data_IF_806756434606
#
_entry.id   IF_806756434606
#
_cell.length_a   1.000
_cell.length_b   1.000
_cell.length_c   1.000
_cell.angle_alpha   90.00
_cell.angle_beta   90.00
_cell.angle_gamma   90.00
#
_symmetry.space_group_name_H-M   'P 1'
#
loop_
_entity.id
_entity.type
_entity.pdbx_description
1 polymer ?
#
# COMPACT_ATOMS: atom_id res chain seq x y z
N UNK A 1 49.94 -29.73 -21.34
CA UNK A 1 48.80 -29.08 -20.73
C UNK A 1 48.00 -30.02 -19.54
N UNK A 2 49.23 -30.00 -18.25
CA UNK A 2 48.31 -30.61 -16.91
C UNK A 2 47.48 -29.96 -16.21
N UNK A 3 46.39 -31.08 -15.96
CA UNK A 3 45.28 -29.88 -15.38
C UNK A 3 46.01 -30.26 -13.55
N UNK A 4 46.39 -29.26 -13.09
CA UNK A 4 46.48 -29.17 -11.51
C UNK A 4 44.78 -29.21 -11.02
N UNK A 5 43.98 -30.30 -10.60
CA UNK A 5 43.73 -30.07 -9.30
C UNK A 5 43.64 -29.76 -7.70
N UNK A 6 43.37 -28.82 -7.42
CA UNK A 6 43.68 -28.66 -5.72
C UNK A 6 42.68 -29.16 -5.11
N UNK A 7 42.66 -30.69 -4.72
CA UNK A 7 42.05 -31.31 -3.92
C UNK A 7 42.33 -30.63 -2.56
N UNK A 8 41.67 -29.82 -1.88
CA UNK A 8 41.39 -29.26 -0.45
C UNK A 8 41.14 -30.50 0.25
N UNK A 9 41.48 -30.78 1.18
CA UNK A 9 40.76 -31.71 2.24
C UNK A 9 39.46 -31.01 2.91
N UNK A 10 38.33 -31.62 2.57
CA UNK A 10 37.17 -31.26 3.38
C UNK A 10 37.10 -31.59 4.83
N UNK A 11 36.72 -30.47 5.64
CA UNK A 11 37.37 -30.41 7.09
C UNK A 11 35.91 -31.38 7.32
N UNK A 12 35.68 -32.39 7.36
CA UNK A 12 34.30 -33.78 7.82
C UNK A 12 34.14 -32.97 9.34
N UNK A 13 35.22 -32.43 10.35
CA UNK A 13 34.62 -31.98 11.54
C UNK A 13 33.14 -30.96 11.42
N UNK A 14 33.17 -29.92 10.46
CA UNK A 14 32.36 -29.29 10.75
C UNK A 14 31.05 -29.35 10.00
N UNK A 15 31.13 -30.45 8.94
CA UNK A 15 30.02 -31.25 7.90
C UNK A 15 29.12 -31.94 8.73
N UNK A 16 29.87 -32.41 9.98
CA UNK A 16 29.22 -33.17 11.23
C UNK A 16 27.53 -32.14 11.73
N UNK A 17 28.54 -30.87 12.34
CA UNK A 17 27.65 -29.95 12.73
C UNK A 17 26.53 -29.63 11.77
N UNK A 18 26.72 -29.23 10.79
CA UNK A 18 25.21 -29.06 9.42
C UNK A 18 24.38 -30.54 9.55
N UNK A 19 24.20 -31.12 9.74
CA UNK A 19 22.99 -32.53 9.46
C UNK A 19 22.70 -32.57 10.88
N UNK A 20 23.62 -32.24 11.68
CA UNK A 20 22.86 -32.54 13.63
C UNK A 20 21.98 -30.89 13.84
N UNK A 21 22.45 -30.59 13.07
CA UNK A 21 21.89 -29.01 13.69
C UNK A 21 20.69 -28.74 12.68
N UNK A 22 20.43 -29.38 11.88
CA UNK A 22 18.85 -29.74 10.72
C UNK A 22 17.86 -30.38 11.02
N UNK A 23 18.19 -30.40 12.91
CA UNK A 23 16.76 -31.29 13.48
C UNK A 23 15.73 -29.99 13.28
N UNK A 24 14.68 -29.97 12.86
CA UNK A 24 13.43 -29.37 12.93
C UNK A 24 13.37 -28.18 14.01
N UNK A 25 13.54 -28.26 14.88
CA UNK A 25 14.19 -27.41 15.92
C UNK A 25 15.04 -25.79 15.78
N UNK A 26 16.22 -26.18 14.69
CA UNK A 26 17.11 -25.36 14.60
C UNK A 26 16.46 -24.77 12.96
N UNK A 27 15.99 -25.34 12.41
CA UNK A 27 15.02 -24.69 10.90
C UNK A 27 13.87 -23.73 11.71
N UNK A 28 13.19 -24.53 12.93
CA UNK A 28 12.39 -23.08 13.10
C UNK A 28 12.93 -21.92 13.23
N UNK A 29 14.25 -21.96 14.22
CA UNK A 29 14.42 -20.89 15.39
C UNK A 29 14.90 -20.04 14.10
N UNK A 30 16.02 -20.62 12.70
CA UNK A 30 16.43 -20.04 11.53
C UNK A 30 14.71 -19.32 11.32
N UNK A 31 14.41 -19.88 10.54
CA UNK A 31 12.36 -19.18 10.27
C UNK A 31 12.13 -18.69 10.73
N UNK A 32 12.04 -18.57 12.57
CA UNK A 32 11.49 -17.47 13.23
C UNK A 32 12.79 -15.83 13.30
N UNK A 33 13.71 -16.46 13.05
CA UNK A 33 14.63 -15.03 13.07
C UNK A 33 14.65 -14.51 11.72
N UNK A 34 14.14 -15.23 10.38
CA UNK A 34 13.84 -14.16 9.49
C UNK A 34 12.60 -13.76 9.59
N UNK A 35 11.70 -14.47 9.76
CA UNK A 35 10.77 -14.04 9.92
C UNK A 35 10.48 -12.31 10.63
N UNK A 36 10.80 -12.22 12.11
CA UNK A 36 11.11 -11.35 12.76
C UNK A 36 12.04 -10.20 12.56
N UNK A 37 13.67 -10.30 11.94
CA UNK A 37 14.12 -9.62 11.72
C UNK A 37 13.98 -8.60 10.16
N UNK A 38 13.60 -9.24 9.21
CA UNK A 38 13.61 -8.79 8.30
C UNK A 38 12.49 -8.21 7.65
N UNK A 39 11.21 -8.36 8.12
CA UNK A 39 9.92 -7.60 8.05
C UNK A 39 10.06 -6.64 9.01
N UNK A 40 10.68 -6.90 10.15
CA UNK A 40 10.54 -5.41 10.79
C UNK A 40 11.69 -4.29 10.49
N UNK A 41 12.83 -4.88 9.65
CA UNK A 41 13.38 -3.69 8.76
C UNK A 41 12.61 -3.01 8.00
N UNK A 42 11.81 -3.53 6.37
CA UNK A 42 11.43 -2.99 5.71
C UNK A 42 10.00 -2.45 6.20
N UNK A 43 9.17 -3.17 7.09
CA UNK A 43 7.84 -2.03 7.68
C UNK A 43 8.59 -0.74 8.45
N UNK A 44 9.97 -0.33 9.18
CA UNK A 44 10.57 0.71 9.25
C UNK A 44 11.02 1.39 8.01
N UNK A 45 11.12 0.99 7.11
CA UNK A 45 11.27 1.84 6.49
C UNK A 45 9.98 2.29 5.07
N UNK A 46 8.97 1.48 5.65
CA UNK A 46 7.74 1.86 5.03
C UNK A 46 6.87 2.86 5.65
N UNK A 47 6.92 2.92 7.22
CA UNK A 47 6.52 3.55 8.03
C UNK A 47 7.08 5.01 8.00
N UNK A 48 8.38 5.18 7.83
CA UNK A 48 8.83 6.74 6.67
C UNK A 48 8.25 7.48 5.55
N UNK A 49 8.07 6.57 4.80
CA UNK A 49 7.55 7.04 3.76
C UNK A 49 5.67 7.59 3.45
N UNK A 50 5.69 7.52 4.93
CA UNK A 50 3.88 8.05 4.78
C UNK A 50 3.56 9.65 5.44
N UNK A 51 5.40 9.91 6.10
CA UNK A 51 5.26 11.46 6.51
C UNK A 51 5.48 12.51 5.58
N UNK A 52 5.94 11.84 4.22
CA UNK A 52 6.17 13.23 3.08
C UNK A 52 4.85 13.58 2.75
N UNK A 53 4.44 12.29 2.33
CA UNK A 53 2.47 12.58 1.47
C UNK A 53 1.86 13.56 2.66
N UNK A 54 1.54 13.11 3.74
CA UNK A 54 1.00 13.28 4.91
C UNK A 54 1.08 14.83 5.11
N UNK A 55 2.48 15.38 5.59
CA UNK A 55 2.72 16.74 5.89
C UNK A 55 2.47 17.63 4.51
N UNK A 56 2.52 17.47 3.60
CA UNK A 56 2.56 17.70 2.27
C UNK A 56 0.60 17.94 2.15
N UNK A 57 -0.02 17.28 2.69
CA UNK A 57 -1.42 17.04 2.68
C UNK A 57 -2.08 18.09 3.95
N UNK A 58 -1.13 18.00 4.91
CA UNK A 58 -1.67 18.60 6.02
C UNK A 58 -0.79 20.05 6.29
N UNK A 59 -0.24 20.40 5.42
CA UNK A 59 0.31 21.71 5.31
C UNK A 59 -0.41 22.79 3.78
N UNK A 60 -1.07 21.85 3.51
CA UNK A 60 -1.78 22.19 1.98
C UNK A 60 -0.79 22.77 0.99
N UNK A 61 0.70 22.06 1.04
CA UNK A 61 1.08 22.43 0.25
C UNK A 61 1.13 21.44 -1.36
N UNK A 62 0.37 20.25 -1.18
CA UNK A 62 0.03 19.60 -2.06
C UNK A 62 -1.18 20.39 -2.61
N UNK A 63 -2.01 20.85 -2.36
CA UNK A 63 -2.90 21.12 -2.86
C UNK A 63 -2.69 22.73 -4.12
N UNK A 64 -1.76 23.62 -3.22
CA UNK A 64 -0.98 24.28 -4.42
C UNK A 64 -0.54 23.89 -5.29
N UNK A 65 -0.01 22.70 -5.32
CA UNK A 65 0.65 22.11 -6.41
C UNK A 65 -0.10 21.56 -7.53
N UNK A 66 -1.39 21.26 -6.72
CA UNK A 66 -2.94 20.92 -7.62
C UNK A 66 -3.52 22.17 -8.53
N UNK A 67 -3.42 23.44 -7.59
CA UNK A 67 -3.95 24.53 -7.79
C UNK A 67 -3.09 24.76 -9.50
N UNK A 68 -1.39 24.66 -9.25
CA UNK A 68 -0.89 25.52 -9.99
C UNK A 68 -0.84 24.26 -11.78
N UNK A 69 -2.05 23.24 -11.74
CA UNK A 69 -2.17 22.67 -13.14
C UNK A 69 -1.88 21.20 -12.83
N UNK A 70 -0.79 20.99 -11.99
CA UNK A 70 -0.02 19.84 -11.80
C UNK A 70 -1.31 18.20 -11.80
N UNK A 71 -1.47 16.98 -12.30
CA UNK A 71 -2.47 16.50 -12.42
C UNK A 71 -2.22 15.87 -11.05
N UNK A 72 -3.38 14.98 -10.41
CA UNK A 72 -3.03 14.27 -9.47
C UNK A 72 -2.17 12.85 -9.60
N UNK A 73 -2.32 11.95 -10.75
CA UNK A 73 -1.98 11.13 -11.18
C UNK A 73 -0.27 11.30 -11.26
N UNK A 74 0.21 12.38 -11.89
CA UNK A 74 1.69 13.07 -12.22
C UNK A 74 2.57 13.20 -10.47
N UNK A 75 1.45 13.76 -9.68
CA UNK A 75 2.00 13.41 -8.52
C UNK A 75 2.04 12.24 -7.45
N UNK A 76 1.40 11.14 -7.52
CA UNK A 76 1.31 10.44 -6.88
C UNK A 76 2.87 9.26 -7.79
N UNK A 77 2.72 9.15 -9.08
CA UNK A 77 3.83 8.66 -9.74
C UNK A 77 5.26 9.23 -9.44
N UNK A 78 5.18 10.20 -9.22
CA UNK A 78 6.65 11.04 -8.86
C UNK A 78 7.10 10.35 -7.63
N UNK A 79 5.78 10.49 -6.74
CA UNK A 79 6.39 9.90 -4.96
C UNK A 79 6.52 8.66 -5.25
N UNK A 80 5.65 8.09 -5.68
CA UNK A 80 5.89 5.87 -5.84
C UNK A 80 7.29 5.79 -6.77
N UNK A 81 7.84 6.38 -7.84
CA UNK A 81 9.12 6.29 -8.60
C UNK A 81 10.08 6.68 -7.72
N UNK A 82 10.16 7.92 -6.80
CA UNK A 82 11.14 8.19 -5.71
C UNK A 82 11.28 7.35 -4.79
N UNK A 83 10.20 6.97 -4.17
CA UNK A 83 10.28 6.14 -3.00
C UNK A 83 10.36 4.53 -3.42
N UNK A 84 10.41 3.92 -4.30
CA UNK A 84 10.27 2.91 -4.86
C UNK A 84 11.91 2.49 -5.15
N UNK A 85 12.41 4.09 -5.83
CA UNK A 85 14.00 3.79 -5.45
C UNK A 85 14.61 3.57 -4.60
N UNK A 86 14.46 4.33 -3.71
CA UNK A 86 14.76 4.45 -1.85
C UNK A 86 14.96 2.55 -1.54
N UNK A 87 13.39 1.99 -1.69
CA UNK A 87 13.50 0.99 -1.21
C UNK A 87 14.09 0.09 -2.45
N UNK A 88 14.05 -0.17 -3.33
CA UNK A 88 15.06 -1.00 -4.22
C UNK A 88 16.69 -1.13 -3.66
N UNK A 89 16.97 0.24 -3.38
CA UNK A 89 18.52 0.85 -3.12
C UNK A 89 18.34 -0.25 -1.85
N UNK A 90 17.77 0.02 -0.79
CA UNK A 90 17.92 -1.10 0.70
C UNK A 90 17.69 -2.75 0.35
N UNK A 91 17.07 -2.83 -0.74
CA UNK A 91 17.01 -4.71 -0.95
C UNK A 91 18.41 -5.07 -1.68
N UNK A 92 19.12 -4.47 -2.55
CA UNK A 92 20.11 -4.29 -2.85
C UNK A 92 21.33 -4.42 -1.41
N UNK A 93 21.45 -3.42 -0.71
CA UNK A 93 22.32 -3.63 0.26
C UNK A 93 21.73 -4.77 1.16
N UNK A 94 20.14 -5.39 1.49
CA UNK A 94 20.23 -6.58 1.87
C UNK A 94 20.64 -8.06 0.99
N UNK A 95 20.58 -8.00 -0.20
CA UNK A 95 21.03 -8.85 -1.16
C UNK A 95 22.73 -9.61 -0.91
N UNK A 96 23.52 -8.22 -0.86
CA UNK A 96 24.70 -7.87 -0.82
C UNK A 96 25.29 -8.51 0.90
N UNK A 97 24.77 -7.99 1.66
CA UNK A 97 24.36 -8.69 2.70
C UNK A 97 24.88 -10.15 3.11
N UNK A 98 23.60 -11.03 2.56
CA UNK A 98 22.98 -12.26 2.71
C UNK A 98 24.42 -13.19 2.68
N UNK A 99 25.17 -13.15 1.59
CA UNK A 99 26.74 -14.09 1.38
C UNK A 99 27.70 -14.04 2.60
N UNK A 100 27.24 -12.52 3.13
CA UNK A 100 28.60 -12.15 4.29
C UNK A 100 27.80 -12.58 5.44
N UNK A 101 26.14 -12.65 5.51
CA UNK A 101 25.88 -13.18 6.95
C UNK A 101 25.25 -14.52 7.03
N UNK A 102 25.59 -15.31 5.70
CA UNK A 102 24.98 -16.61 5.62
C UNK A 102 26.01 -17.32 6.34
N UNK A 103 26.01 -17.88 7.40
CA UNK A 103 27.47 -19.12 7.67
C UNK A 103 26.59 -20.39 7.80
N UNK A 104 25.82 -21.03 7.17
CA UNK A 104 24.87 -22.08 7.37
C UNK A 104 24.47 -22.50 5.79
N UNK A 105 25.05 -21.63 5.22
CA UNK A 105 25.17 -22.10 3.42
C UNK A 105 23.38 -21.93 2.84
N UNK A 106 22.62 -21.63 3.31
CA UNK A 106 20.87 -21.21 3.16
C UNK A 106 20.96 -21.21 1.83
N UNK A 107 21.68 -19.62 1.09
CA UNK A 107 21.59 -19.55 -0.36
C UNK A 107 22.90 -20.21 -0.94
N UNK A 108 22.38 -20.58 -1.61
CA UNK A 108 23.90 -21.33 -2.49
C UNK A 108 23.45 -21.10 -4.03
N UNK A 109 22.27 -20.88 -4.92
CA UNK A 109 21.70 -20.79 -6.20
C UNK A 109 21.99 -19.37 -6.35
N UNK A 110 22.09 -19.01 -8.15
CA UNK A 110 21.32 -17.69 -8.06
C UNK A 110 19.69 -17.66 -8.47
N UNK A 111 19.89 -18.90 -8.72
CA UNK A 111 17.96 -18.84 -8.35
C UNK A 111 17.37 -18.61 -6.64
N UNK A 112 17.91 -18.86 -5.59
CA UNK A 112 17.41 -18.73 -4.49
C UNK A 112 17.74 -17.03 -4.39
N UNK A 113 18.78 -16.25 -4.73
CA UNK A 113 19.05 -14.73 -4.59
C UNK A 113 17.64 -14.10 -5.62
N UNK A 114 17.48 -14.71 -6.81
CA UNK A 114 16.84 -14.36 -7.36
C UNK A 114 14.90 -14.10 -6.94
N UNK A 115 14.60 -15.26 -6.25
CA UNK A 115 13.41 -15.42 -6.01
C UNK A 115 13.22 -14.80 -4.78
N UNK A 116 14.57 -14.46 -3.77
CA UNK A 116 14.27 -13.84 -2.75
C UNK A 116 13.96 -12.26 -3.08
N UNK A 117 14.23 -11.57 -3.77
CA UNK A 117 14.91 -10.12 -4.41
C UNK A 117 13.56 -10.10 -5.17
N UNK A 118 12.67 -11.17 -6.15
CA UNK A 118 11.55 -10.70 -6.10
C UNK A 118 10.25 -10.45 -5.50
N UNK A 119 10.61 -11.45 -4.28
CA UNK A 119 9.58 -11.15 -3.07
C UNK A 119 9.87 -9.89 -2.60
N UNK A 120 10.92 -9.72 -2.23
CA UNK A 120 11.08 -8.22 -1.77
C UNK A 120 10.55 -7.02 -3.06
N UNK A 121 11.09 -6.70 -4.28
CA UNK A 121 10.10 -5.74 -5.35
C UNK A 121 8.97 -5.70 -4.89
N UNK A 122 8.71 -7.38 -5.52
CA UNK A 122 6.60 -6.97 -5.31
C UNK A 122 6.02 -6.67 -4.65
N UNK A 123 7.02 -7.13 -2.72
CA UNK A 123 6.73 -6.46 -1.71
C UNK A 123 6.47 -4.71 -1.65
N UNK A 124 7.66 -4.00 -2.33
CA UNK A 124 8.09 -2.91 -2.40
C UNK A 124 7.07 -2.18 -3.31
N UNK A 125 6.40 -2.71 -4.10
CA UNK A 125 5.31 -1.66 -4.82
C UNK A 125 3.77 -1.98 -4.33
N UNK A 126 3.46 -3.03 -3.67
CA UNK A 126 2.31 -3.62 -3.56
C UNK A 126 2.54 -2.52 -1.57
N UNK A 127 3.48 -2.74 -0.88
CA UNK A 127 3.53 -1.88 0.49
C UNK A 127 3.72 -0.18 0.65
N UNK A 128 4.33 -0.08 -0.70
CA UNK A 128 4.66 1.67 -0.60
C UNK A 128 3.27 1.87 -0.74
N UNK A 129 2.15 1.32 -2.16
CA UNK A 129 0.88 1.74 -2.40
C UNK A 129 0.09 1.49 -1.27
N UNK A 130 0.11 0.81 -0.22
CA UNK A 130 -0.82 0.31 0.87
C UNK A 130 -0.40 1.36 1.70
N UNK A 131 0.66 2.19 2.09
CA UNK A 131 1.47 3.01 2.70
C UNK A 131 0.60 4.32 2.99
N UNK A 132 0.27 4.68 1.19
CA UNK A 132 0.05 5.85 1.04
C UNK A 132 -1.52 6.29 1.55
N UNK A 133 -2.54 4.75 1.64
CA UNK A 133 -3.84 4.98 2.53
C UNK A 133 -3.38 5.82 3.47
N UNK A 134 -2.42 5.13 4.43
CA UNK A 134 -2.39 5.47 5.75
C UNK A 134 -1.99 7.27 5.77
N UNK A 135 -1.51 7.83 4.74
CA UNK A 135 -1.45 9.20 4.63
C UNK A 135 -2.43 9.95 4.86
N UNK A 136 -3.63 9.64 4.39
CA UNK A 136 -4.96 10.10 4.85
C UNK A 136 -5.74 10.18 6.31
N UNK A 137 -4.63 9.07 6.67
CA UNK A 137 -5.17 8.63 7.95
C UNK A 137 -4.63 9.93 8.82
N UNK A 138 -5.56 10.15 10.05
CA UNK A 138 -4.98 11.41 11.39
C UNK A 138 -4.66 12.59 10.93
N UNK A 139 -4.57 13.37 11.80
CA UNK A 139 -4.05 15.03 12.25
C UNK A 139 -2.54 15.31 11.78
N UNK A 140 -1.54 14.11 12.24
CA UNK A 140 -0.05 14.35 12.88
C UNK A 140 0.44 13.22 12.31
N UNK A 141 1.87 12.97 11.64
CA UNK A 141 2.23 12.23 10.75
C UNK A 141 2.56 10.89 11.46
N UNK A 142 3.09 11.28 12.85
CA UNK A 142 3.75 10.51 13.52
C UNK A 142 2.36 9.56 14.18
N UNK A 143 0.98 9.83 14.07
CA UNK A 143 -0.36 9.23 14.57
C UNK A 143 -0.40 8.05 13.24
N UNK A 144 -0.47 8.47 12.32
CA UNK A 144 -0.65 7.68 10.92
C UNK A 144 0.60 6.87 11.00
N UNK A 145 2.04 6.97 11.25
CA UNK A 145 3.08 5.84 11.00
C UNK A 145 2.74 4.75 12.52
N UNK A 146 2.54 5.47 13.75
CA UNK A 146 2.14 4.27 14.65
C UNK A 146 1.17 3.80 14.26
N UNK A 147 -0.27 4.24 14.17
CA UNK A 147 -1.41 3.17 13.52
C UNK A 147 -0.46 2.10 12.53
N UNK A 148 -0.53 2.79 11.57
CA UNK A 148 0.19 1.87 10.45
C UNK A 148 1.47 0.60 11.07
N UNK A 149 2.13 0.88 11.81
CA UNK A 149 3.18 -0.05 12.44
C UNK A 149 2.52 -1.07 13.45
N UNK A 150 1.58 -0.38 14.37
CA UNK A 150 0.68 -0.94 14.98
C UNK A 150 -0.75 -2.27 14.62
N UNK A 151 -0.44 -2.18 13.44
CA UNK A 151 -1.35 -2.83 12.17
C UNK A 151 -0.50 -3.97 11.58
N UNK A 152 0.75 -3.44 11.28
CA UNK A 152 1.45 -4.33 10.65
C UNK A 152 2.51 -4.83 11.50
N UNK A 153 2.68 -5.09 12.34
CA UNK A 153 2.93 -5.71 13.27
C UNK A 153 2.29 -6.68 13.50
N UNK A 154 0.82 -6.66 14.32
CA UNK A 154 -0.31 -7.71 13.91
C UNK A 154 -0.14 -8.56 13.11
N UNK A 155 -0.04 -7.86 11.35
CA UNK A 155 -0.51 -8.79 10.12
C UNK A 155 0.77 -9.17 9.50
N UNK A 156 2.24 -8.68 9.72
CA UNK A 156 3.25 -9.43 9.30
C UNK A 156 4.16 -10.42 10.04
N UNK A 157 3.58 -10.17 11.47
CA UNK A 157 4.47 -11.41 12.46
C UNK A 157 3.13 -12.28 12.59
N UNK A 158 2.49 -11.82 13.58
CA UNK A 158 1.80 -12.33 14.20
C UNK A 158 0.66 -13.43 13.24
N UNK A 159 0.02 -12.98 11.99
CA UNK A 159 -0.99 -12.87 11.82
C UNK A 159 -0.12 -14.42 10.70
N UNK A 160 0.80 -14.03 9.97
CA UNK A 160 1.80 -15.34 9.28
C UNK A 160 2.05 -16.75 9.65
N UNK A 161 2.37 -16.66 11.09
CA UNK A 161 2.91 -17.78 12.04
C UNK A 161 1.23 -18.72 12.70
N UNK A 162 0.62 -17.60 12.83
CA UNK A 162 -0.94 -18.23 13.26
C UNK A 162 -1.37 -18.82 11.91
N UNK A 163 -1.26 -18.04 10.75
CA UNK A 163 -1.54 -19.01 9.41
C UNK A 163 -1.23 -20.21 8.95
N UNK A 164 0.18 -20.48 9.19
CA UNK A 164 1.16 -21.39 8.64
C UNK A 164 0.85 -22.47 9.80
N UNK A 165 0.17 -22.53 10.72
CA UNK A 165 0.37 -23.50 11.94
C UNK A 165 -1.42 -24.19 11.30
N UNK A 166 -2.35 -22.71 11.20
CA UNK A 166 -3.40 -23.06 10.95
C UNK A 166 -4.01 -24.28 9.92
N UNK A 167 -2.96 -23.56 8.18
CA UNK A 167 -2.89 -24.81 7.60
C UNK A 167 -1.98 -26.15 7.52
N UNK A 168 -1.17 -25.97 8.23
CA UNK A 168 -0.65 -27.11 8.67
C UNK A 168 -1.31 -28.10 9.81
N UNK A 169 -2.01 -27.11 10.37
CA UNK A 169 -3.06 -28.65 11.07
C UNK A 169 -4.37 -28.59 10.46
N UNK A 170 -4.79 -27.93 9.00
CA UNK A 170 -5.87 -28.15 8.36
C UNK A 170 -5.59 -29.41 7.25
N UNK A 171 -4.07 -29.08 6.85
CA UNK A 171 -4.13 -30.89 6.13
C UNK A 171 -3.76 -31.60 6.72
N UNK A 172 -3.19 -31.65 8.02
CA UNK A 172 -2.47 -32.96 9.49
C UNK A 172 -3.93 -33.53 9.62
N UNK A 173 -4.81 -32.67 10.49
CA UNK A 173 -6.16 -33.16 11.09
C UNK A 173 -7.06 -32.79 10.38
N UNK A 174 -7.65 -32.91 9.71
CA UNK A 174 -8.91 -32.36 8.72
C UNK A 174 -10.03 -31.90 9.22
N UNK A 175 -10.48 -33.10 10.18
CA UNK A 175 -11.25 -33.32 11.24
C UNK A 175 -11.50 -32.05 12.54
N UNK A 176 -10.43 -31.73 12.66
CA UNK A 176 -10.63 -30.78 13.79
C UNK A 176 -10.88 -28.97 12.90
N UNK A 177 -10.26 -28.91 11.90
CA UNK A 177 -9.94 -27.38 10.88
C UNK A 177 -10.15 -28.21 9.42
N UNK A 178 -11.15 -27.15 9.18
CA UNK A 178 -11.71 -27.39 7.55
C UNK A 178 -10.79 -26.60 6.66
N UNK A 179 -10.82 -27.06 5.50
CA UNK A 179 -9.93 -26.07 4.75
C UNK A 179 -10.37 -25.05 3.96
N UNK A 180 -12.37 -24.98 3.94
CA UNK A 180 -12.91 -24.65 3.80
C UNK A 180 -13.30 -23.06 4.57
N UNK A 181 -12.83 -23.21 6.11
CA UNK A 181 -13.10 -22.14 7.01
C UNK A 181 -11.29 -21.00 6.96
N UNK A 182 -10.37 -22.05 6.81
CA UNK A 182 -8.88 -21.43 6.65
C UNK A 182 -8.70 -20.50 5.64
N UNK A 183 -9.44 -21.11 3.92
CA UNK A 183 -8.59 -20.39 2.71
C UNK A 183 -9.18 -18.94 3.07
N UNK A 184 -10.39 -18.55 3.30
CA UNK A 184 -11.10 -17.59 2.80
C UNK A 184 -10.25 -16.83 4.15
N UNK A 185 -10.33 -16.83 5.25
CA UNK A 185 -9.35 -16.15 5.98
C UNK A 185 -8.07 -15.70 5.63
N UNK A 186 -7.17 -16.98 5.08
CA UNK A 186 -5.90 -16.55 4.08
C UNK A 186 -5.93 -15.47 3.12
N UNK A 187 -6.93 -15.84 1.94
CA UNK A 187 -6.98 -14.77 0.97
C UNK A 187 -7.48 -13.75 1.29
N UNK A 188 -8.51 -12.82 2.41
CA UNK A 188 -8.65 -11.95 3.28
C UNK A 188 -7.45 -11.23 3.56
N UNK A 189 -6.39 -12.33 4.57
CA UNK A 189 -5.38 -11.62 5.18
C UNK A 189 -4.12 -11.17 3.83
N UNK A 190 -3.95 -12.11 2.54
CA UNK A 190 -3.69 -11.71 1.69
C UNK A 190 -3.94 -10.91 1.35
N UNK A 191 -4.68 -9.75 1.37
CA UNK A 191 -4.77 -8.16 0.51
C UNK A 191 -4.00 -6.77 1.37
N UNK A 192 -3.59 -7.38 2.20
CA UNK A 192 -2.59 -7.01 3.02
C UNK A 192 -0.95 -7.29 2.93
N UNK A 193 -0.27 -6.70 1.97
CA UNK A 193 0.95 -6.84 1.37
C UNK A 193 2.17 -6.91 2.48
N UNK A 194 2.07 -6.77 4.20
CA UNK A 194 3.08 -6.79 4.96
C UNK A 194 2.49 -8.86 5.55
N UNK A 195 1.45 -9.32 5.67
CA UNK A 195 0.49 -10.73 5.79
C UNK A 195 1.29 -11.48 4.49
N UNK A 196 1.12 -10.84 3.52
CA UNK A 196 1.56 -11.57 2.40
C UNK A 196 3.14 -11.66 2.25
N UNK A 197 3.84 -10.88 2.69
CA UNK A 197 5.76 -11.19 2.77
C UNK A 197 5.54 -11.75 3.85
N UNK A 198 5.06 -11.70 4.93
CA UNK A 198 5.33 -12.35 5.92
C UNK A 198 4.89 -14.00 5.58
N UNK A 199 4.33 -14.13 5.15
CA UNK A 199 3.87 -15.64 4.31
C UNK A 199 4.77 -16.58 3.13
N UNK A 200 5.20 -15.19 2.60
CA UNK A 200 6.01 -15.64 1.89
C UNK A 200 7.60 -16.06 1.93
N UNK A 201 7.84 -15.65 3.14
CA UNK A 201 9.56 -15.19 3.78
C UNK A 201 9.18 -17.14 4.58
N UNK A 202 8.07 -17.30 4.96
CA UNK A 202 7.85 -18.37 5.43
C UNK A 202 8.30 -19.37 5.04
N UNK A 203 7.44 -19.60 3.91
CA UNK A 203 7.09 -20.49 2.87
C UNK A 203 8.75 -20.62 1.93
N UNK A 204 9.20 -19.25 1.89
CA UNK A 204 10.79 -19.56 1.02
C UNK A 204 11.83 -20.24 1.99
N UNK A 205 12.01 -19.70 3.63
CA UNK A 205 12.92 -19.94 4.11
C UNK A 205 12.70 -21.87 4.42
N UNK A 206 11.51 -22.11 4.63
CA UNK A 206 11.42 -23.38 4.72
C UNK A 206 11.85 -24.30 3.38
N UNK A 207 11.57 -23.86 2.00
CA UNK A 207 12.13 -24.21 0.71
C UNK A 207 13.58 -23.84 1.11
N UNK A 208 14.04 -23.36 1.17
CA UNK A 208 15.20 -23.31 1.36
C UNK A 208 15.98 -24.10 2.04
N UNK A 209 15.56 -24.32 3.10
CA UNK A 209 16.50 -24.73 4.07
C UNK A 209 16.36 -26.26 4.16
N UNK A 210 15.12 -26.89 3.60
CA UNK A 210 14.86 -28.27 2.94
C UNK A 210 16.01 -28.61 1.52
N UNK A 211 16.14 -27.31 0.36
CA UNK A 211 17.15 -27.87 -0.12
C UNK A 211 18.79 -27.90 0.20
N UNK A 212 19.16 -27.02 1.21
CA UNK A 212 20.45 -26.62 1.82
C UNK A 212 20.82 -28.07 2.10
N UNK A 213 19.54 -28.52 3.10
CA UNK A 213 19.69 -29.35 3.97
C UNK A 213 19.52 -31.33 2.66
N UNK A 214 18.74 -31.09 1.85
CA UNK A 214 19.13 -32.30 0.59
C UNK A 214 20.44 -32.27 -0.07
N UNK A 215 21.22 -30.89 0.07
CA UNK A 215 22.07 -31.22 -0.69
C UNK A 215 23.58 -31.30 0.40
N UNK A 216 23.68 -30.71 1.61
CA UNK A 216 24.35 -30.99 2.93
C UNK A 216 24.48 -32.57 3.39
N UNK A 217 23.54 -33.41 3.47
CA UNK A 217 23.25 -34.59 3.54
C UNK A 217 23.21 -35.37 3.07
N UNK A 218 24.07 -36.25 3.40
CA UNK A 218 24.41 -37.56 2.51
C UNK A 218 23.18 -38.92 3.29
N UNK A 219 22.05 -38.63 4.32
CA UNK A 219 21.46 -39.59 4.50
C UNK A 219 20.37 -40.36 4.06
N UNK A 220 20.69 -41.20 3.51
CA UNK A 220 19.53 -41.72 1.97
C UNK A 220 17.64 -41.87 2.74
N UNK A 221 17.65 -41.70 3.64
CA UNK A 221 16.53 -41.74 4.50
C UNK A 221 15.78 -40.13 4.69
N UNK A 222 16.78 -39.56 4.18
CA UNK A 222 16.15 -37.85 4.65
C UNK A 222 16.04 -37.68 3.41
N UNK A 223 17.10 -37.71 1.87
CA UNK A 223 16.91 -37.92 1.23
C UNK A 223 15.79 -38.16 0.26
N UNK A 224 15.40 -39.33 0.77
CA UNK A 224 13.87 -40.30 0.03
C UNK A 224 12.42 -39.58 0.65
N UNK A 225 12.81 -39.14 1.71
CA UNK A 225 11.49 -38.74 2.44
C UNK A 225 11.49 -36.93 2.05
N UNK A 226 12.23 -36.45 2.36
CA UNK A 226 12.12 -34.45 2.01
C UNK A 226 12.96 -34.33 1.02
N UNK A 227 13.59 -34.63 0.16
CA UNK A 227 14.35 -34.35 -1.14
C UNK A 227 13.51 -34.43 -2.34
N UNK A 228 12.29 -33.75 -2.38
CA UNK A 228 11.44 -33.98 -3.80
C UNK A 228 11.91 -32.80 -4.66
N UNK A 229 11.77 -33.15 -5.65
CA UNK A 229 12.00 -31.84 -6.35
C UNK A 229 10.90 -30.96 -6.52
N UNK A 230 10.90 -30.07 -5.87
CA UNK A 230 9.85 -28.44 -5.72
C UNK A 230 10.33 -27.09 -6.30
N UNK A 231 9.34 -26.97 -7.28
CA UNK A 231 10.09 -25.52 -7.39
C UNK A 231 9.70 -24.37 -6.49
N UNK A 232 10.27 -23.09 -6.18
CA UNK A 232 9.68 -22.21 -5.49
C UNK A 232 8.42 -21.39 -6.37
N UNK A 233 8.67 -21.24 -7.89
CA UNK A 233 7.34 -20.80 -8.73
C UNK A 233 6.07 -21.74 -8.78
N UNK A 234 5.36 -22.51 -7.96
CA UNK A 234 4.14 -22.93 -7.95
C UNK A 234 3.29 -22.61 -6.70
N UNK A 235 2.24 -23.08 -7.37
CA UNK A 235 1.08 -22.97 -6.60
C UNK A 235 1.11 -23.94 -5.34
N UNK A 236 0.74 -23.81 -3.69
CA UNK A 236 0.36 -24.80 -3.02
C UNK A 236 -0.08 -25.97 -3.77
N UNK A 237 0.38 -27.11 -3.35
CA UNK A 237 -0.03 -28.60 -4.07
C UNK A 237 -0.11 -29.83 -2.77
N UNK A 238 -0.79 -30.46 -3.01
CA UNK A 238 -0.23 -32.07 -2.29
C UNK A 238 1.30 -32.38 -1.61
N UNK A 239 2.19 -31.79 -3.14
CA UNK A 239 3.34 -32.40 -3.31
C UNK A 239 4.46 -31.53 -2.71
N UNK A 240 3.94 -29.68 -3.11
CA UNK A 240 4.74 -28.25 -2.61
C UNK A 240 3.64 -27.83 -1.87
N UNK A 241 3.56 -27.92 -0.23
CA UNK A 241 2.41 -27.20 0.48
C UNK A 241 3.10 -25.69 -0.06
N UNK A 242 4.30 -25.61 0.20
CA UNK A 242 5.06 -24.16 0.62
C UNK A 242 5.24 -23.70 -0.93
N UNK A 243 4.57 -23.48 -2.00
CA UNK A 243 4.74 -23.12 -3.43
C UNK A 243 4.62 -21.23 -3.43
N UNK A 244 5.32 -20.89 -3.54
CA UNK A 244 5.10 -19.18 -3.36
C UNK A 244 4.06 -18.19 -4.45
N UNK A 245 3.79 -19.03 -5.41
CA UNK A 245 3.18 -18.20 -6.71
C UNK A 245 1.71 -17.79 -5.91
N UNK A 246 0.79 -18.39 -5.35
CA UNK A 246 0.08 -17.84 -4.60
C UNK A 246 0.47 -16.00 -3.98
N UNK A 247 1.39 -15.84 -2.95
CA UNK A 247 1.77 -14.88 -2.94
C UNK A 247 1.99 -13.78 -3.53
N UNK A 248 2.67 -13.84 -4.32
CA UNK A 248 3.33 -13.02 -5.80
C UNK A 248 2.21 -13.09 -6.36
N UNK A 249 1.53 -13.43 -7.05
CA UNK A 249 0.37 -12.84 -7.55
C UNK A 249 -0.66 -12.18 -6.57
N UNK A 250 -0.96 -12.10 -5.22
CA UNK A 250 -1.61 -11.12 -4.28
C UNK A 250 -0.75 -9.80 -4.56
N UNK A 251 0.72 -10.01 -4.28
CA UNK A 251 1.47 -8.73 -3.97
C UNK A 251 1.20 -7.89 -4.96
N UNK A 252 1.10 -8.60 -6.74
CA UNK A 252 0.86 -7.70 -7.83
C UNK A 252 -0.56 -6.79 -8.05
N UNK A 253 -1.24 -7.93 -7.48
CA UNK A 253 -2.95 -7.86 -7.52
C UNK A 253 -2.98 -6.36 -6.39
N UNK A 254 -2.40 -6.94 -5.23
CA UNK A 254 -2.43 -5.55 -4.55
C UNK A 254 -2.38 -4.40 -4.64
N UNK A 255 -0.92 -3.92 -4.98
CA UNK A 255 -0.20 -3.04 -6.22
C UNK A 255 -1.57 -2.28 -7.02
N UNK A 256 -2.09 -2.82 -7.58
CA UNK A 256 -3.35 -2.32 -8.61
C UNK A 256 -4.00 -1.84 -7.79
N UNK A 257 -4.73 -2.49 -6.76
CA UNK A 257 -6.01 -2.28 -6.36
C UNK A 257 -5.53 -1.29 -5.04
N UNK A 258 -4.59 -0.80 -4.99
CA UNK A 258 -4.28 0.22 -3.54
C UNK A 258 -3.93 1.25 -4.06
N UNK A 259 -3.16 1.41 -5.61
CA UNK A 259 -2.66 2.76 -6.78
C UNK A 259 -4.23 2.90 -6.97
N UNK A 260 -5.23 2.02 -7.58
CA UNK A 260 -6.61 2.12 -7.80
C UNK A 260 -7.34 3.32 -6.49
N UNK A 261 -7.08 2.69 -5.69
CA UNK A 261 -7.55 3.12 -4.39
C UNK A 261 -7.32 4.94 -4.51
N UNK A 262 -6.10 5.09 -4.54
CA UNK A 262 -5.52 6.27 -3.81
C UNK A 262 -6.43 7.65 -5.04
N UNK A 263 -5.99 7.19 -6.55
CA UNK A 263 -6.79 7.60 -7.51
C UNK A 263 -7.99 7.95 -7.45
N UNK A 264 -9.07 6.90 -6.72
CA UNK A 264 -10.44 6.63 -6.70
C UNK A 264 -10.70 8.00 -5.43
N UNK A 265 -9.75 7.98 -4.51
CA UNK A 265 -9.94 9.05 -3.28
C UNK A 265 -9.75 11.18 -3.85
N UNK A 266 -8.60 10.68 -4.70
CA UNK A 266 -8.19 11.64 -5.20
C UNK A 266 -9.06 12.58 -6.31
N UNK A 267 -9.63 11.68 -7.24
CA UNK A 267 -9.80 12.56 -7.92
C UNK A 267 -11.58 12.68 -7.52
N UNK A 268 -11.92 12.34 -5.84
CA UNK A 268 -13.00 12.90 -5.49
C UNK A 268 -14.24 11.67 -6.02
N UNK A 269 -13.84 10.94 -6.37
CA UNK A 269 -15.12 9.59 -6.72
C UNK A 269 -15.90 9.24 -5.57
N UNK A 270 -14.99 8.47 -4.43
CA UNK A 270 -15.24 8.43 -3.19
C UNK A 270 -15.97 9.52 -2.59
N UNK A 271 -15.80 10.76 -2.36
CA UNK A 271 -16.44 11.93 -2.35
C UNK A 271 -17.90 12.49 -3.00
N UNK A 272 -17.87 12.07 -4.15
CA UNK A 272 -18.90 12.15 -4.68
C UNK A 272 -20.11 11.04 -5.07
N UNK A 273 -19.83 9.40 -4.20
CA UNK A 273 -20.92 8.82 -4.05
C UNK A 273 -20.89 8.42 -2.54
N UNK A 274 -19.83 9.56 -1.90
CA UNK A 274 -20.25 9.59 -0.38
C UNK A 274 -21.73 10.70 -0.38
N UNK A 275 -21.67 12.17 -1.45
CA UNK A 275 -22.16 12.88 -1.73
C UNK A 275 -23.33 12.69 -1.82
N UNK A 276 -23.59 12.01 -2.85
CA UNK A 276 -24.44 10.85 -3.23
C UNK A 276 -25.62 10.51 -2.25
N UNK A 277 -24.75 9.57 -1.15
CA UNK A 277 -25.57 8.96 0.08
C UNK A 277 -26.06 10.02 0.51
N UNK A 278 -25.21 11.44 1.14
CA UNK A 278 -25.52 11.78 2.00
C UNK A 278 -27.04 13.10 1.54
N UNK A 279 -26.82 13.23 0.33
CA UNK A 279 -27.41 14.23 -0.09
C UNK A 279 -29.21 13.00 -0.22
N UNK A 280 -29.36 12.07 0.03
CA UNK A 280 -30.54 11.21 0.01
C UNK A 280 -31.13 11.38 1.62
N UNK A 281 -29.99 11.67 2.19
CA UNK A 281 -30.14 11.90 3.86
C UNK A 281 -30.63 13.16 4.29
N UNK A 282 -29.80 14.31 3.18
CA UNK A 282 -30.09 15.49 4.49
C UNK A 282 -30.94 16.23 3.65
N UNK A 283 -31.50 15.86 2.18
CA UNK A 283 -32.70 16.70 1.66
C UNK A 283 -32.19 17.27 0.86
N UNK A 284 -32.53 17.77 -0.26
CA UNK A 284 -32.22 18.47 -1.36
C UNK A 284 -32.85 20.30 -1.05
N UNK A 285 -33.55 20.16 -0.39
CA UNK A 285 -34.54 21.77 -0.49
C UNK A 285 -33.20 22.88 0.07
N UNK A 286 -32.98 23.33 -0.52
CA UNK A 286 -32.76 24.67 -0.22
C UNK A 286 -33.98 25.77 -0.51
N UNK A 287 -34.60 25.99 0.72
CA UNK A 287 -36.02 26.80 0.45
C UNK A 287 -35.04 28.09 0.33
N UNK A 288 -35.32 28.87 -1.29
CA UNK A 288 -35.08 30.15 -1.83
C UNK A 288 -35.85 31.19 -1.84
N UNK A 289 -36.37 31.33 -0.65
CA UNK A 289 -37.37 32.24 -0.15
C UNK A 289 -37.00 33.20 0.58
N UNK A 290 -35.85 34.08 0.11
CA UNK A 290 -35.39 35.51 0.54
C UNK A 290 -35.41 36.08 -0.78
N UNK A 291 -36.59 37.39 -0.73
CA UNK A 291 -36.34 38.56 -1.52
C UNK A 291 -35.11 38.84 -2.23
N UNK A 292 -34.22 38.21 -3.28
CA UNK A 292 -32.95 38.60 -3.67
C UNK A 292 -33.16 39.89 -4.46
N UNK A 293 -32.07 40.54 -3.73
CA UNK A 293 -31.49 42.13 -3.93
C UNK A 293 -31.41 42.15 -5.54
N UNK A 294 -32.13 43.24 -6.13
CA UNK A 294 -31.82 43.52 -7.88
C UNK A 294 -30.49 43.62 -8.15
N UNK A 295 -29.72 44.01 -7.70
CA UNK A 295 -28.38 43.70 -7.95
C UNK A 295 -27.59 42.11 -7.84
N UNK A 296 -28.06 41.39 -7.02
CA UNK A 296 -27.56 40.15 -7.01
C UNK A 296 -28.45 38.75 -8.00
N UNK A 297 -29.53 39.93 -8.28
CA UNK A 297 -30.53 39.25 -9.42
C UNK A 297 -29.27 39.51 -10.59
N UNK A 298 -29.50 41.09 -11.10
CA UNK A 298 -28.61 41.06 -12.09
C UNK A 298 -27.83 40.29 -12.80
N UNK A 299 -26.36 40.16 -11.30
CA UNK A 299 -25.18 39.77 -11.56
C UNK A 299 -25.72 37.78 -11.78
N UNK A 300 -26.52 37.39 -11.29
CA UNK A 300 -26.96 36.15 -11.84
C UNK A 300 -27.31 36.00 -13.10
N UNK A 301 -28.65 36.83 -13.17
CA UNK A 301 -28.58 37.02 -14.66
C UNK A 301 -27.80 36.94 -16.03
N UNK A 302 -26.49 37.80 -15.38
CA UNK A 302 -25.21 38.16 -16.46
C UNK A 302 -24.79 36.51 -16.17
N UNK A 303 -24.48 35.57 -14.75
CA UNK A 303 -23.65 34.38 -15.06
C UNK A 303 -24.68 33.52 -15.95
N UNK A 304 -25.83 33.61 -16.30
CA UNK A 304 -26.94 32.40 -16.53
C UNK A 304 -26.39 32.38 -18.28
N UNK A 305 -26.38 34.24 -18.85
CA UNK A 305 -26.21 34.89 -19.65
C UNK A 305 -24.74 33.98 -20.65
N UNK A 306 -23.94 34.05 -19.64
CA UNK A 306 -22.39 33.43 -19.84
C UNK A 306 -22.72 31.67 -20.40
N UNK A 307 -23.35 31.34 -19.84
CA UNK A 307 -23.79 29.76 -20.24
C UNK A 307 -24.29 29.85 -21.90
N UNK A 308 -24.26 30.58 -22.35
CA UNK A 308 -24.48 30.27 -24.08
C UNK A 308 -23.03 30.38 -24.35
N UNK A 309 -23.05 29.37 -25.43
CA UNK A 309 -21.56 28.96 -26.19
C UNK A 309 -21.33 29.77 -26.76
N UNK A 310 -22.59 31.05 -27.14
CA UNK A 310 -22.02 31.75 -28.54
C UNK A 310 -22.16 33.65 -27.67
N UNK A 311 -22.16 33.07 -26.53
CA UNK A 311 -21.23 34.58 -26.25
C UNK A 311 -19.97 33.96 -25.10
N UNK A 312 -19.23 33.66 -25.89
CA UNK A 312 -17.44 33.27 -25.33
C UNK A 312 -17.48 35.10 -25.10
N UNK A 313 -16.84 35.72 -23.89
CA UNK A 313 -16.29 36.47 -23.54
C UNK A 313 -15.27 36.15 -23.24
N UNK A 314 -13.97 36.35 -23.66
CA UNK A 314 -12.64 35.79 -23.85
C UNK A 314 -12.14 36.74 -22.27
N UNK A 315 -13.08 37.92 -21.91
CA UNK A 315 -12.38 38.57 -20.57
C UNK A 315 -13.11 38.02 -19.24
N UNK A 316 -13.87 36.58 -19.62
CA UNK A 316 -13.96 36.62 -18.27
C UNK A 316 -12.97 35.50 -17.71
N UNK A 317 -12.24 35.61 -16.20
CA UNK A 317 -11.37 34.25 -15.86
C UNK A 317 -12.15 33.56 -14.90
N UNK A 318 -12.79 33.81 -14.38
CA UNK A 318 -13.35 32.93 -13.20
C UNK A 318 -15.00 33.20 -13.80
N UNK A 319 -16.14 31.96 -13.60
CA UNK A 319 -17.50 32.12 -13.34
C UNK A 319 -17.75 31.38 -12.46
N UNK A 320 -18.60 31.70 -11.34
CA UNK A 320 -19.43 30.85 -10.43
C UNK A 320 -20.82 31.16 -10.26
N UNK A 321 -21.25 29.74 -10.91
CA UNK A 321 -22.58 29.27 -10.73
C UNK A 321 -23.12 28.48 -9.42
N UNK A 322 -24.25 29.33 -8.66
CA UNK A 322 -24.72 28.65 -8.24
C UNK A 322 -23.98 27.70 -6.68
N UNK A 323 -22.96 28.48 -6.34
CA UNK A 323 -22.34 27.89 -5.29
C UNK A 323 -23.16 27.71 -4.30
N UNK A 324 -23.27 26.33 -3.59
CA UNK A 324 -23.69 25.99 -2.37
C UNK A 324 -23.11 25.47 -1.08
N UNK A 325 -22.93 25.40 -0.02
CA UNK A 325 -22.51 24.12 0.66
C UNK A 325 -23.59 24.22 1.95
N UNK A 326 -23.94 22.42 2.35
CA UNK A 326 -24.32 22.78 3.46
C UNK A 326 -23.89 21.49 4.28
N UNK A 327 -23.40 21.66 5.58
CA UNK A 327 -22.74 20.89 5.93
C UNK A 327 -23.34 19.86 7.14
N UNK A 328 -24.79 20.29 7.09
CA UNK A 328 -25.63 19.73 8.11
C UNK A 328 -26.87 19.91 7.34
N UNK A 329 -27.95 18.86 8.44
CA UNK A 329 -29.52 18.96 7.70
C UNK A 329 -30.08 20.54 8.41
N UNK A 330 -29.58 21.84 9.34
CA UNK A 330 -29.83 22.77 10.05
C UNK A 330 -28.81 24.21 9.71
N UNK A 331 -27.55 23.65 8.97
CA UNK A 331 -26.35 24.55 8.81
C UNK A 331 -25.65 24.64 7.25
N UNK A 332 -26.33 25.84 6.69
CA UNK A 332 -26.28 26.23 5.49
C UNK A 332 -25.19 27.41 5.45
N UNK A 333 -23.83 27.17 5.16
CA UNK A 333 -22.96 27.93 4.94
C UNK A 333 -22.78 28.97 3.67
N UNK A 334 -23.08 27.95 2.64
CA UNK A 334 -23.01 29.17 1.08
C UNK A 334 -24.43 28.65 0.47
N UNK A 335 -25.34 29.53 -0.07
CA UNK A 335 -26.60 29.34 -0.41
C UNK A 335 -26.33 30.17 -1.67
N UNK A 336 -26.24 29.32 -2.95
CA UNK A 336 -26.71 29.53 -4.54
C UNK A 336 -25.78 30.90 -4.62
N UNK A 337 -24.52 31.30 -4.10
CA UNK A 337 -23.88 32.48 -4.96
C UNK A 337 -23.39 32.30 -6.35
N UNK A 338 -23.88 33.35 -7.08
CA UNK A 338 -23.16 33.34 -8.56
C UNK A 338 -22.94 34.96 -8.34
N UNK A 339 -21.76 35.06 -9.23
CA UNK A 339 -20.53 35.93 -10.02
C UNK A 339 -19.57 35.37 -10.90
N UNK A 340 -19.13 36.78 -11.59
CA UNK A 340 -17.81 36.44 -12.56
C UNK A 340 -16.84 37.18 -12.30
N UNK A 341 -15.68 36.93 -12.63
CA UNK A 341 -14.30 37.93 -12.27
C UNK A 341 -13.78 38.20 -13.54
N UNK A 342 -13.76 39.30 -14.36
CA UNK A 342 -12.79 39.31 -15.85
C UNK A 342 -11.44 39.81 -15.56
N UNK A 343 -11.02 39.96 -16.46
CA UNK A 343 -9.41 40.07 -16.45
C UNK A 343 -9.06 41.09 -15.93
N UNK A 344 -8.21 41.22 -15.04
CA UNK A 344 -7.51 42.50 -14.23
C UNK A 344 -8.35 43.45 -13.06
N UNK A 345 -9.86 42.34 -13.37
CA UNK A 345 -10.40 42.77 -12.34
C UNK A 345 -10.30 42.34 -10.71
N UNK A 346 -10.22 43.44 -9.68
CA UNK A 346 -9.89 42.84 -8.31
C UNK A 346 -11.13 43.02 -7.65
N UNK A 347 -11.09 41.40 -7.55
CA UNK A 347 -12.42 40.93 -6.77
C UNK A 347 -12.35 40.82 -5.15
N UNK A 348 -13.28 41.37 -4.31
CA UNK A 348 -13.50 41.32 -2.81
C UNK A 348 -14.32 40.62 -2.60
N UNK A 349 -14.31 39.55 -1.54
CA UNK A 349 -15.50 39.16 -0.99
C UNK A 349 -15.40 39.92 0.48
N UNK A 350 -16.57 40.82 0.77
CA UNK A 350 -16.86 41.70 2.00
C UNK A 350 -18.11 41.22 2.41
N UNK A 351 -18.35 41.16 4.18
CA UNK A 351 -19.54 40.47 5.06
C UNK A 351 -19.16 40.47 6.33
N UNK A 352 -20.17 40.38 7.09
CA UNK A 352 -20.78 39.66 8.63
C UNK A 352 -19.79 38.50 8.67
N UNK A 353 -19.18 38.14 9.75
CA UNK A 353 -18.74 37.06 10.28
C UNK A 353 -20.08 36.03 10.34
N UNK A 354 -19.48 34.80 9.85
CA UNK A 354 -20.50 34.27 9.28
C UNK A 354 -21.11 34.06 7.77
N UNK A 355 -21.04 35.15 7.48
CA UNK A 355 -21.39 34.82 6.03
C UNK A 355 -20.86 33.86 4.74
N UNK A 356 -19.91 33.17 5.04
CA UNK A 356 -20.07 32.23 3.81
C UNK A 356 -18.49 32.94 3.53
N UNK A 357 -17.95 33.94 3.80
CA UNK A 357 -16.92 34.12 3.06
C UNK A 357 -15.96 32.54 3.15
N UNK A 358 -15.21 32.60 3.84
CA UNK A 358 -13.88 31.15 3.90
C UNK A 358 -14.15 30.00 3.43
N UNK A 359 -15.78 29.68 3.42
CA UNK A 359 -16.04 28.56 2.82
C UNK A 359 -16.26 28.54 1.17
N UNK A 360 -16.71 30.26 0.81
CA UNK A 360 -16.55 30.10 -0.67
C UNK A 360 -15.57 30.06 -1.34
N UNK A 361 -14.64 31.09 -0.57
CA UNK A 361 -12.95 30.59 -1.53
C UNK A 361 -12.41 29.32 -1.15
N UNK A 362 -12.97 28.41 0.14
CA UNK A 362 -12.14 26.63 0.00
C UNK A 362 -12.99 26.18 -1.34
N UNK A 363 -14.28 26.24 -1.76
CA UNK A 363 -15.01 25.68 -2.52
C UNK A 363 -14.12 26.01 -3.68
N UNK A 364 -13.96 27.73 -4.06
CA UNK A 364 -13.39 27.59 -5.26
C UNK A 364 -11.68 27.11 -5.43
N UNK A 365 -11.01 26.84 -4.23
CA UNK A 365 -9.56 26.64 -4.63
C UNK A 365 -9.81 25.30 -4.18
N UNK A 366 -11.21 24.38 -4.44
CA UNK A 366 -11.15 23.27 -4.13
C UNK A 366 -10.59 22.54 -3.15
N UNK A 367 -10.79 23.38 -2.15
CA UNK A 367 -10.12 22.43 -0.93
C UNK A 367 -11.81 21.93 0.08
N UNK A 368 -12.75 21.99 -0.14
CA UNK A 368 -14.19 21.26 0.50
C UNK A 368 -15.35 21.05 -0.95
#
# INVERSE_FOLDING_TARGET
NSITTTNEPLDLENFAGACSQLNEVTLWMTTLLWLTLLPIGVRTILTDIISYPHNERTSNAKQLQLMTGVAPTTYWLACFVWDYLIYWLACVVIIILIPILDTNGLFHEAKDYGVFLLILGLHGVSGISNTYLYSFLGKSSNTAASIYMMITIVTGLIAPLVMYMLVTISYTVSELISPSLVNPIKYLLMLDPQFALGSAIMNFVYLLAVRSGCRQCDHDDFKKNMCKDTSFLEFPSKENTNGLMEYLLFLAFDWILYLGLILLIEYGYMGRAFHWLKVQWVGKDFDLLLSEDSDVREERDRVDASRDPRETDDSIVLTVDGLAKKFSRSFVAVQGVSFRVSAGECFGLLGVNGAGKTTTFRMLTGDE
#
